data_IF_714366232176
#
_entry.id   IF_714366232176
#
_cell.length_a   1.000
_cell.length_b   1.000
_cell.length_c   1.000
_cell.angle_alpha   90.00
_cell.angle_beta   90.00
_cell.angle_gamma   90.00
#
_symmetry.space_group_name_H-M   'P 1'
#
loop_
_entity.id
_entity.type
_entity.pdbx_description
1 polymer ?
#
# COMPACT_ATOMS: atom_id res chain seq x y z
N UNK A 1 -12.70 -7.86 7.03
CA UNK A 1 -14.22 -6.93 7.93
C UNK A 1 -15.65 -6.85 7.47
N UNK A 2 -16.02 -8.36 7.64
CA UNK A 2 -17.47 -8.05 6.75
C UNK A 2 -18.72 -7.71 7.00
N UNK A 3 -18.85 -6.77 8.38
CA UNK A 3 -19.98 -5.78 8.67
C UNK A 3 -19.44 -4.17 7.51
N UNK A 4 -18.13 -3.54 7.89
CA UNK A 4 -18.02 -2.48 7.01
C UNK A 4 -18.50 -3.20 5.78
N UNK A 5 -17.62 -3.93 4.88
CA UNK A 5 -17.85 -4.42 3.61
C UNK A 5 -19.66 -4.15 3.27
N UNK A 6 -20.63 -4.56 4.44
CA UNK A 6 -21.71 -4.32 3.90
C UNK A 6 -22.25 -3.44 3.64
N UNK A 7 -21.90 -2.63 4.59
CA UNK A 7 -22.41 -0.90 4.72
C UNK A 7 -21.86 -0.03 3.54
N UNK A 8 -20.47 -0.38 3.70
CA UNK A 8 -19.53 0.31 2.54
C UNK A 8 -20.23 -0.09 0.96
N UNK A 9 -20.97 -1.72 0.14
CA UNK A 9 -22.02 -1.64 -0.35
C UNK A 9 -23.04 -1.05 -0.62
N UNK A 10 -23.69 -0.96 0.78
CA UNK A 10 -25.15 -0.23 0.68
C UNK A 10 -24.87 1.33 0.60
N UNK A 11 -23.95 1.70 1.06
CA UNK A 11 -23.32 3.57 0.66
C UNK A 11 -23.58 3.80 -0.65
N UNK A 12 -22.54 2.95 -1.61
CA UNK A 12 -22.08 3.04 -2.50
C UNK A 12 -23.47 2.77 -3.96
N UNK A 13 -24.52 1.54 -3.21
CA UNK A 13 -25.75 1.15 -4.03
C UNK A 13 -26.76 2.04 -3.91
N UNK A 14 -26.48 3.19 -2.87
CA UNK A 14 -27.59 4.19 -2.69
C UNK A 14 -26.70 5.33 -3.55
N UNK A 15 -25.53 5.43 -3.45
CA UNK A 15 -25.26 6.87 -4.41
C UNK A 15 -25.29 7.10 -5.84
N UNK A 16 -25.47 5.00 -6.49
CA UNK A 16 -25.92 4.61 -7.71
C UNK A 16 -26.96 4.68 -8.10
N UNK A 17 -27.98 4.78 -7.25
CA UNK A 17 -29.35 4.39 -7.51
C UNK A 17 -29.93 2.92 -7.52
N UNK A 18 -28.87 1.73 -7.43
CA UNK A 18 -28.85 0.76 -7.94
C UNK A 18 -29.45 -0.10 -6.86
N UNK A 19 -30.34 -1.53 -6.80
CA UNK A 19 -30.82 -2.07 -5.77
C UNK A 19 -29.61 -2.73 -4.93
N UNK A 20 -29.78 -3.19 -3.84
CA UNK A 20 -29.04 -4.30 -2.61
C UNK A 20 -28.49 -5.69 -3.32
N UNK A 21 -29.45 -5.88 -4.23
CA UNK A 21 -29.78 -7.50 -4.79
C UNK A 21 -28.43 -7.77 -5.43
N UNK A 22 -27.55 -8.95 -5.60
CA UNK A 22 -26.74 -8.84 -6.37
C UNK A 22 -27.36 -9.20 -7.60
N UNK A 23 -27.01 -8.53 -9.12
CA UNK A 23 -27.56 -9.11 -10.12
C UNK A 23 -26.70 -10.22 -10.27
N UNK A 24 -25.64 -10.52 -10.23
CA UNK A 24 -24.82 -11.48 -9.72
C UNK A 24 -23.87 -12.46 -9.02
N UNK A 25 -23.37 -13.11 -9.73
CA UNK A 25 -22.69 -13.78 -7.94
C UNK A 25 -21.36 -14.61 -9.02
N UNK A 26 -20.17 -14.42 -8.64
CA UNK A 26 -18.96 -15.46 -9.23
C UNK A 26 -17.97 -15.85 -7.81
N UNK A 27 -17.39 -17.00 -8.67
CA UNK A 27 -16.44 -17.72 -7.61
C UNK A 27 -14.91 -17.35 -7.99
N UNK A 28 -13.79 -16.91 -7.13
CA UNK A 28 -12.74 -16.37 -7.66
C UNK A 28 -11.59 -17.61 -7.07
N UNK A 29 -10.54 -17.81 -7.54
CA UNK A 29 -9.66 -18.44 -7.02
C UNK A 29 -9.15 -17.92 -5.42
N UNK A 30 -8.79 -18.62 -4.27
CA UNK A 30 -8.07 -18.67 -2.80
C UNK A 30 -9.62 -18.44 -2.41
N UNK A 31 -10.67 -19.03 -2.24
CA UNK A 31 -11.75 -19.12 -1.61
C UNK A 31 -12.99 -17.98 -1.98
N UNK A 32 -12.70 -16.96 -2.83
CA UNK A 32 -13.09 -15.41 -3.08
C UNK A 32 -14.00 -15.93 -3.55
N UNK A 33 -15.40 -15.17 -2.91
CA UNK A 33 -16.49 -14.81 -4.12
C UNK A 33 -16.90 -13.46 -4.26
N UNK A 34 -17.47 -13.03 -5.55
CA UNK A 34 -17.96 -11.65 -5.78
C UNK A 34 -19.68 -11.70 -6.01
N UNK A 35 -19.87 -10.27 -5.80
CA UNK A 35 -21.44 -10.28 -6.04
C UNK A 35 -20.98 -8.53 -6.48
N UNK A 36 -21.85 -8.81 -7.77
CA UNK A 36 -21.66 -7.32 -8.67
C UNK A 36 -23.43 -6.89 -8.29
N UNK A 37 -23.43 -5.60 -8.39
CA UNK A 37 -24.62 -4.44 -8.53
C UNK A 37 -24.91 -3.91 -9.37
N UNK A 38 -25.07 -4.50 -10.60
CA UNK A 38 -25.12 -3.67 -12.03
C UNK A 38 -23.95 -3.53 -12.31
N UNK A 39 -23.79 -2.50 -13.29
CA UNK A 39 -21.92 -2.07 -13.14
C UNK A 39 -21.33 -1.28 -11.97
N UNK A 40 -22.09 -1.65 -11.40
CA UNK A 40 -21.92 -0.05 -10.47
C UNK A 40 -21.11 -0.40 -8.90
N UNK A 41 -21.10 -1.38 -8.44
CA UNK A 41 -20.69 -1.76 -7.50
C UNK A 41 -20.40 -3.27 -7.35
N UNK A 42 -19.04 -3.74 -6.67
CA UNK A 42 -18.30 -5.12 -6.73
C UNK A 42 -18.14 -5.52 -5.07
N UNK A 43 -18.45 -6.55 -5.03
CA UNK A 43 -18.09 -6.62 -3.30
C UNK A 43 -17.64 -8.43 -3.16
N UNK A 44 -16.00 -7.85 -3.09
CA UNK A 44 -15.20 -9.39 -3.14
C UNK A 44 -15.49 -9.76 -1.17
N UNK A 45 -15.72 -11.01 -1.05
CA UNK A 45 -15.28 -11.74 0.22
C UNK A 45 -14.18 -12.65 -0.10
N UNK A 46 -13.36 -12.54 0.71
CA UNK A 46 -11.93 -13.22 0.01
C UNK A 46 -12.16 -13.94 2.05
N UNK A 47 -12.57 -15.43 1.94
CA UNK A 47 -12.56 -16.59 3.06
C UNK A 47 -11.20 -16.65 3.88
N UNK A 48 -11.50 -16.04 5.30
CA UNK A 48 -10.45 -16.41 6.00
C UNK A 48 -9.18 -15.24 6.22
N UNK A 49 -9.28 -14.29 5.55
CA UNK A 49 -8.93 -12.62 5.72
C UNK A 49 -9.77 -11.67 6.35
N UNK A 50 -9.43 -11.79 7.76
CA UNK A 50 -10.12 -10.67 8.62
C UNK A 50 -9.95 -9.17 8.63
N UNK A 51 -8.11 -9.29 8.36
CA UNK A 51 -7.20 -7.80 8.01
C UNK A 51 -5.90 -8.03 7.37
N UNK A 52 -6.18 -7.67 6.34
CA UNK A 52 -4.94 -7.73 5.52
C UNK A 52 -5.37 -7.53 4.05
N UNK A 53 -4.17 -7.25 3.25
CA UNK A 53 -4.56 -7.29 1.46
C UNK A 53 -4.39 -8.70 0.73
N UNK A 54 -5.34 -9.07 0.48
CA UNK A 54 -4.88 -10.85 -0.55
C UNK A 54 -3.88 -10.75 -1.25
N UNK A 55 -2.94 -11.43 -1.32
CA UNK A 55 -2.14 -11.38 -2.39
C UNK A 55 -1.73 -12.98 -2.60
N UNK A 56 -1.48 -13.04 -4.56
CA UNK A 56 -1.19 -14.16 -4.89
C UNK A 56 0.65 -14.54 -5.63
N UNK A 57 1.31 -14.89 -4.25
CA UNK A 57 3.21 -14.83 -4.99
C UNK A 57 2.96 -15.51 -5.82
N UNK A 58 3.87 -14.73 -6.95
CA UNK A 58 4.66 -15.72 -8.08
C UNK A 58 4.76 -14.84 -9.17
N UNK A 59 5.13 -15.32 -10.51
CA UNK A 59 5.17 -14.35 -12.26
C UNK A 59 4.00 -14.50 -13.03
N UNK A 60 2.59 -15.39 -12.99
CA UNK A 60 1.47 -15.49 -13.73
C UNK A 60 0.99 -14.18 -13.48
N UNK A 61 0.09 -13.90 -14.79
CA UNK A 61 -0.56 -12.54 -14.67
C UNK A 61 -1.57 -12.37 -13.51
N UNK A 62 -2.02 -13.45 -13.12
CA UNK A 62 -2.68 -13.28 -12.21
C UNK A 62 -2.54 -13.75 -11.00
N UNK A 63 -0.79 -13.07 -10.59
CA UNK A 63 -0.26 -13.58 -9.13
C UNK A 63 0.39 -12.43 -9.12
N UNK A 64 0.05 -11.71 -7.72
CA UNK A 64 0.94 -10.43 -7.67
C UNK A 64 1.38 -10.66 -6.14
N UNK A 65 2.12 -9.07 -5.41
CA UNK A 65 2.79 -9.09 -4.17
C UNK A 65 3.68 -10.73 -3.87
N UNK A 66 3.57 -10.21 -2.51
CA UNK A 66 4.89 -11.01 -1.71
C UNK A 66 4.15 -10.89 -0.42
N UNK A 67 4.14 -12.29 0.72
CA UNK A 67 3.32 -12.62 2.10
C UNK A 67 4.38 -11.67 2.60
N UNK A 68 3.51 -11.24 3.76
CA UNK A 68 3.73 -10.71 5.10
C UNK A 68 2.48 -10.18 6.55
N UNK A 69 3.30 -9.52 7.55
CA UNK A 69 1.86 -9.78 8.20
C UNK A 69 0.88 -9.12 8.04
N UNK A 70 0.34 -8.71 6.96
CA UNK A 70 -0.88 -8.00 6.40
C UNK A 70 -1.05 -8.14 5.06
N UNK A 71 -0.48 -9.32 4.39
CA UNK A 71 -0.50 -9.44 3.13
C UNK A 71 -0.63 -11.28 2.90
N UNK A 72 -2.01 -11.56 2.96
CA UNK A 72 -1.94 -12.63 3.04
C UNK A 72 -2.05 -13.78 1.81
N UNK A 73 -1.57 -14.77 2.02
CA UNK A 73 -1.29 -15.63 0.14
C UNK A 73 -3.35 -16.20 0.40
N UNK A 74 -3.19 -15.61 -0.72
CA UNK A 74 -5.33 -16.32 -1.40
C UNK A 74 -5.29 -15.72 -2.69
N UNK A 75 -5.14 -15.28 -2.82
CA UNK A 75 -5.90 -13.94 -4.73
C UNK A 75 -4.92 -13.20 -4.82
N UNK A 76 -4.71 -12.88 -5.96
CA UNK A 76 -4.11 -10.95 -6.40
C UNK A 76 -5.63 -10.29 -6.18
N UNK A 77 -5.65 -9.71 -5.10
CA UNK A 77 -6.85 -8.77 -5.07
C UNK A 77 -6.84 -7.65 -6.35
N UNK A 78 -5.35 -7.00 -6.64
CA UNK A 78 -5.46 -5.82 -7.27
C UNK A 78 -5.23 -6.38 -8.66
N UNK A 79 -5.26 -7.43 -9.10
CA UNK A 79 -5.84 -8.18 -10.65
C UNK A 79 -6.76 -8.31 -10.96
N UNK A 80 -7.68 -8.57 -10.13
CA UNK A 80 -9.19 -9.08 -10.01
C UNK A 80 -10.05 -7.57 -9.77
N UNK A 81 -9.42 -6.55 -9.52
CA UNK A 81 -10.11 -5.33 -8.86
C UNK A 81 -9.60 -4.61 -10.60
N UNK A 82 -8.57 -4.89 -10.79
CA UNK A 82 -8.40 -3.94 -12.16
C UNK A 82 -9.13 -4.57 -13.15
N UNK A 83 -9.54 -5.71 -13.74
CA UNK A 83 -10.58 -6.39 -14.40
C UNK A 83 -11.72 -5.61 -14.51
N UNK A 84 -12.07 -5.70 -13.19
CA UNK A 84 -13.60 -5.24 -12.99
C UNK A 84 -14.05 -3.83 -13.45
N UNK A 85 -12.61 -3.06 -13.15
CA UNK A 85 -12.66 -1.91 -13.76
C UNK A 85 -12.51 -1.69 -15.42
N UNK A 86 -12.26 -3.20 -16.22
CA UNK A 86 -12.07 -2.80 -17.37
C UNK A 86 -10.89 -2.40 -17.59
N UNK A 87 -9.94 -2.25 -16.64
CA UNK A 87 -8.29 -1.70 -16.93
C UNK A 87 -7.60 -2.87 -17.85
N UNK A 88 -7.19 -2.55 -18.66
CA UNK A 88 -6.20 -3.86 -19.88
C UNK A 88 -5.26 -3.98 -18.46
N UNK A 89 -4.97 -5.33 -18.76
CA UNK A 89 -3.37 -5.95 -18.14
C UNK A 89 -2.61 -5.55 -19.25
N UNK A 90 -2.26 -4.48 -18.13
CA UNK A 90 -0.69 -3.60 -18.93
C UNK A 90 0.26 -4.90 -19.63
N UNK A 91 0.59 -4.44 -20.90
CA UNK A 91 1.37 -5.50 -21.11
C UNK A 91 2.69 -5.78 -20.33
N UNK A 92 2.57 -7.47 -19.86
CA UNK A 92 3.81 -7.85 -19.15
C UNK A 92 4.48 -6.52 -18.29
N UNK A 93 5.10 -6.43 -17.48
CA UNK A 93 5.68 -6.04 -16.47
C UNK A 93 6.86 -6.72 -16.87
N UNK A 94 8.41 -7.07 -17.29
CA UNK A 94 9.37 -8.09 -17.34
C UNK A 94 9.30 -8.94 -15.80
N UNK A 95 8.91 -10.12 -16.41
CA UNK A 95 9.32 -11.13 -15.19
C UNK A 95 10.73 -10.33 -14.28
N UNK A 96 10.85 -10.92 -13.55
CA UNK A 96 11.86 -10.23 -12.52
C UNK A 96 12.69 -11.54 -12.85
N UNK A 97 13.39 -11.72 -13.89
CA UNK A 97 15.00 -12.49 -14.12
C UNK A 97 15.81 -11.78 -12.92
N UNK A 98 16.79 -12.93 -12.23
CA UNK A 98 17.40 -12.20 -11.25
C UNK A 98 18.40 -11.02 -11.73
N UNK A 99 17.79 -9.94 -11.57
CA UNK A 99 18.53 -8.86 -11.49
C UNK A 99 19.78 -8.83 -10.68
N UNK A 100 21.01 -8.88 -11.01
CA UNK A 100 21.66 -8.95 -9.93
C UNK A 100 21.78 -7.24 -9.88
N UNK A 101 21.25 -6.69 -8.96
CA UNK A 101 21.50 -5.43 -8.33
C UNK A 101 22.87 -4.58 -8.55
N UNK A 102 23.40 -4.57 -9.84
CA UNK A 102 23.98 -3.44 -9.59
C UNK A 102 23.81 -2.13 -9.26
N UNK A 103 23.23 -2.15 -8.34
CA UNK A 103 23.33 -0.29 -7.65
C UNK A 103 24.00 0.48 -8.06
N UNK A 104 23.06 1.53 -8.60
CA UNK A 104 23.66 2.34 -9.09
C UNK A 104 23.96 3.14 -7.96
N UNK A 105 25.33 3.77 -7.56
CA UNK A 105 25.39 4.30 -6.18
C UNK A 105 25.61 5.68 -6.33
N UNK A 106 24.18 6.52 -6.93
CA UNK A 106 23.81 7.58 -6.88
C UNK A 106 23.46 8.03 -5.42
N UNK A 107 24.65 8.79 -5.41
CA UNK A 107 24.42 9.89 -3.70
C UNK A 107 23.83 10.11 -3.41
N UNK A 108 22.86 9.55 -2.42
CA UNK A 108 21.80 9.77 -2.31
C UNK A 108 21.96 11.06 -1.28
N UNK A 109 20.47 12.03 -1.57
CA UNK A 109 21.04 13.54 -0.80
C UNK A 109 20.46 13.27 0.62
N UNK A 110 21.12 14.09 1.36
CA UNK A 110 21.46 14.49 2.95
C UNK A 110 20.75 15.80 2.84
N UNK A 111 19.75 15.82 3.71
CA UNK A 111 19.18 16.86 4.10
C UNK A 111 19.31 17.24 6.01
N UNK A 112 19.83 18.75 6.20
CA UNK A 112 19.91 18.81 6.82
C UNK A 112 18.99 19.83 7.57
N UNK A 113 18.07 20.06 8.31
CA UNK A 113 17.08 20.69 8.79
C UNK A 113 16.81 20.71 10.41
N UNK A 114 16.04 21.36 10.96
CA UNK A 114 15.49 21.26 12.19
C UNK A 114 14.10 20.11 11.97
N UNK A 115 14.23 19.41 13.47
CA UNK A 115 13.15 19.02 13.49
C UNK A 115 11.62 19.05 12.79
N UNK A 116 11.12 20.52 13.29
CA UNK A 116 10.16 21.17 12.54
C UNK A 116 9.86 21.32 10.80
N UNK A 117 11.50 21.11 10.18
CA UNK A 117 11.39 21.30 8.83
C UNK A 117 11.44 19.92 7.99
N UNK A 118 11.97 19.04 8.90
CA UNK A 118 11.73 17.43 8.46
C UNK A 118 10.28 17.23 8.04
N UNK A 119 9.40 17.31 9.22
CA UNK A 119 8.45 16.99 9.40
C UNK A 119 7.48 17.87 7.91
N UNK A 120 6.91 19.23 8.19
CA UNK A 120 6.77 20.01 7.15
C UNK A 120 6.99 19.34 5.85
N UNK A 121 8.57 18.99 5.04
CA UNK A 121 9.13 18.65 4.01
C UNK A 121 8.57 16.71 3.57
N UNK A 122 7.75 16.34 4.44
CA UNK A 122 7.80 14.86 4.58
C UNK A 122 8.82 13.70 5.39
N UNK A 123 10.05 14.54 5.23
CA UNK A 123 10.75 13.69 5.61
C UNK A 123 10.95 12.94 7.01
N UNK A 124 9.97 13.51 7.74
CA UNK A 124 9.37 12.54 9.62
C UNK A 124 8.43 12.88 9.55
N UNK A 125 8.14 12.41 11.07
CA UNK A 125 7.09 12.59 11.76
C UNK A 125 6.88 12.80 12.60
N UNK A 126 5.96 13.63 13.64
CA UNK A 126 5.35 13.52 14.80
C UNK A 126 4.77 13.01 15.36
N UNK A 127 5.05 12.40 16.89
CA UNK A 127 4.26 11.56 17.77
C UNK A 127 4.40 11.90 19.41
N UNK A 128 3.49 12.34 20.01
CA UNK A 128 3.84 12.99 21.40
C UNK A 128 5.28 13.84 21.60
N UNK A 129 4.82 14.80 20.96
CA UNK A 129 6.28 15.79 20.86
C UNK A 129 7.51 15.69 20.41
N UNK A 130 8.10 14.13 19.80
CA UNK A 130 9.07 13.71 19.42
C UNK A 130 9.20 13.35 17.68
N UNK A 131 9.87 13.80 17.29
CA UNK A 131 10.17 13.69 15.64
C UNK A 131 10.49 12.36 15.56
N UNK A 132 10.19 11.47 14.45
CA UNK A 132 10.63 9.98 14.08
C UNK A 132 10.90 10.25 12.52
N UNK A 133 12.24 9.83 11.90
CA UNK A 133 12.57 9.63 10.79
C UNK A 133 11.33 8.77 10.06
N UNK A 134 11.14 9.32 8.49
CA UNK A 134 9.93 8.39 7.91
C UNK A 134 10.71 7.34 7.28
N UNK A 135 10.07 6.43 7.27
CA UNK A 135 10.84 5.11 6.63
C UNK A 135 11.28 3.81 8.19
N UNK A 136 12.81 4.91 8.60
CA UNK A 136 13.35 3.94 9.55
C UNK A 136 13.08 4.09 10.70
N UNK A 137 12.01 5.26 11.24
CA UNK A 137 11.13 5.08 12.47
C UNK A 137 12.61 6.03 13.65
N UNK A 138 14.18 6.38 13.48
CA UNK A 138 14.66 6.63 14.07
C UNK A 138 14.42 7.61 14.82
N UNK A 139 14.25 7.97 16.19
CA UNK A 139 14.10 9.55 16.93
C UNK A 139 14.87 10.25 16.79
N UNK A 140 14.49 11.19 16.08
CA UNK A 140 15.56 12.63 16.41
C UNK A 140 15.14 13.57 17.49
N UNK A 141 14.74 12.71 18.29
CA UNK A 141 14.06 14.27 19.59
C UNK A 141 13.21 14.86 19.55
N UNK A 142 13.20 16.13 20.13
CA UNK A 142 11.84 16.95 20.20
C UNK A 142 11.38 17.36 19.09
N UNK A 143 10.17 17.79 18.72
CA UNK A 143 9.44 18.45 17.42
C UNK A 143 9.97 19.74 17.50
N UNK A 144 10.72 20.81 17.53
CA UNK A 144 10.70 22.36 17.18
C UNK A 144 11.33 22.46 16.65
N UNK A 145 11.81 24.09 16.17
CA UNK A 145 13.04 24.31 15.53
C UNK A 145 14.25 24.70 15.64
N UNK A 146 14.95 24.19 16.76
CA UNK A 146 15.76 24.48 17.54
C UNK A 146 16.73 23.26 17.63
N UNK A 147 15.92 21.97 17.37
CA UNK A 147 16.75 20.69 17.52
C UNK A 147 16.98 20.69 16.02
N UNK A 148 18.47 19.70 15.07
CA UNK A 148 18.65 20.32 14.10
C UNK A 148 19.16 18.29 13.92
N UNK A 149 18.95 18.18 12.53
CA UNK A 149 19.06 16.42 12.14
C UNK A 149 19.71 16.42 10.54
N UNK A 150 20.28 15.74 10.20
CA UNK A 150 20.82 15.24 9.01
C UNK A 150 20.04 13.82 8.61
N UNK A 151 19.26 14.00 7.76
CA UNK A 151 18.73 12.74 7.31
C UNK A 151 18.92 12.41 5.95
N UNK A 152 19.54 11.26 5.42
CA UNK A 152 20.14 10.26 4.19
C UNK A 152 19.08 9.80 3.72
N UNK A 153 18.64 9.80 2.63
CA UNK A 153 17.43 9.78 2.09
C UNK A 153 18.41 8.18 1.65
N UNK A 154 17.68 6.90 1.67
CA UNK A 154 18.37 4.92 1.39
C UNK A 154 17.21 4.82 0.32
N UNK A 155 15.76 4.74 0.62
CA UNK A 155 14.87 4.38 -0.79
C UNK A 155 13.78 5.57 -0.63
N UNK A 156 12.68 5.30 -1.51
CA UNK A 156 11.38 6.12 -1.74
C UNK A 156 10.78 6.33 0.22
N UNK A 157 10.84 7.21 0.46
CA UNK A 157 10.36 7.70 1.56
C UNK A 157 10.50 7.38 3.12
N UNK A 158 11.91 6.89 2.47
CA UNK A 158 12.71 5.47 3.65
C UNK A 158 14.12 6.55 3.80
N UNK A 159 13.97 7.50 5.52
CA UNK A 159 15.29 8.35 5.68
C UNK A 159 16.09 7.81 6.85
N UNK A 160 17.13 8.26 7.41
CA UNK A 160 18.04 7.56 7.88
C UNK A 160 19.00 8.82 8.81
N UNK A 161 19.00 9.11 10.07
CA UNK A 161 19.91 9.61 10.57
C UNK A 161 21.15 10.23 10.60
N UNK A 162 22.37 10.60 9.75
CA UNK A 162 23.15 10.85 9.31
C UNK A 162 23.84 12.06 9.69
N UNK A 163 24.07 12.26 10.96
CA UNK A 163 24.30 13.68 11.94
C UNK A 163 26.38 13.56 11.39
N UNK A 164 26.61 14.64 10.74
CA UNK A 164 28.41 14.14 10.77
C UNK A 164 28.27 13.25 9.65
N UNK A 165 27.44 12.20 8.65
CA UNK A 165 28.10 11.27 8.43
C UNK A 165 27.32 11.72 6.45
N UNK A 166 27.18 12.93 6.30
CA UNK A 166 27.24 13.40 5.28
C UNK A 166 28.22 14.96 5.38
#
# INVERSE_FOLDING_TARGET
>A
MPANATELRDQWTNVWGVPQTATSTATLPGSTTVEYYQDAVALYRVQGIGHGTPVAPGSAENQCGTTGSYYLASICSSYYIAQSWGLPSGTTPPSPTPSVSTSPSTSQPCFTASNYAHTVAGRATQSGGNTFANGSGQAMGLWNTFVFHTLRRTGPNHYVLADGQC
#
